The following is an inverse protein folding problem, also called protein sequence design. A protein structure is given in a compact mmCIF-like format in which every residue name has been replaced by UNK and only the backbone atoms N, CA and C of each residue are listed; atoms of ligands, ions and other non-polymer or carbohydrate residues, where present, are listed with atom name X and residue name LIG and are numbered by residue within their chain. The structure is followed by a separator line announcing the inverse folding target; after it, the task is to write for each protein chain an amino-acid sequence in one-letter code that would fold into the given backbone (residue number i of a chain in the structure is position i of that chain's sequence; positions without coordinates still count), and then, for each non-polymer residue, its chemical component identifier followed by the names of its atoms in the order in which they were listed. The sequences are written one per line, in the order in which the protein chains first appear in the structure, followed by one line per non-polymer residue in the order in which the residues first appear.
data_IF_058903954984
#
_entry.id   IF_058903954984
#
_cell.length_a   1.000
_cell.length_b   1.000
_cell.length_c   1.000
_cell.angle_alpha   90.00
_cell.angle_beta   90.00
_cell.angle_gamma   90.00
#
_symmetry.space_group_name_H-M   'P 1'
#
loop_
_entity.id
_entity.type
_entity.pdbx_description
1 polymer ?
#
# COMPACT_ATOMS: atom_id res chain seq x y z
N UNK A 1 -30.55 40.57 -9.91
CA UNK A 1 -29.65 39.62 -9.65
C UNK A 1 -30.52 38.00 -9.13
N UNK A 2 -30.37 36.38 -10.01
CA UNK A 2 -30.81 35.76 -9.21
C UNK A 2 -29.63 35.23 -8.48
N UNK A 3 -30.00 34.89 -7.41
CA UNK A 3 -29.25 34.30 -6.66
C UNK A 3 -29.08 32.67 -6.69
N UNK A 4 -27.87 32.93 -7.11
CA UNK A 4 -27.84 31.14 -7.45
C UNK A 4 -28.44 30.00 -5.88
N UNK A 5 -29.29 29.04 -6.48
CA UNK A 5 -29.65 28.21 -5.39
C UNK A 5 -28.38 27.48 -4.98
N UNK A 6 -28.98 27.27 -3.94
CA UNK A 6 -27.74 26.53 -2.82
C UNK A 6 -27.33 25.15 -3.66
N UNK A 7 -25.84 25.44 -4.16
CA UNK A 7 -25.70 23.77 -4.41
C UNK A 7 -25.68 22.82 -3.90
N UNK A 8 -26.47 21.50 -4.52
CA UNK A 8 -27.04 20.52 -3.85
C UNK A 8 -26.20 20.19 -3.37
N UNK A 9 -25.88 20.41 -1.66
CA UNK A 9 -25.17 19.84 -0.70
C UNK A 9 -25.07 17.98 -1.15
N UNK A 10 -23.88 17.66 -1.68
CA UNK A 10 -23.77 16.20 -1.62
C UNK A 10 -23.58 15.68 -0.67
N UNK A 11 -24.52 14.56 -0.45
CA UNK A 11 -24.54 13.91 0.53
C UNK A 11 -23.81 13.03 1.08
N UNK A 12 -23.08 13.44 2.15
CA UNK A 12 -22.00 12.25 2.87
C UNK A 12 -21.69 11.01 2.55
N UNK A 13 -22.67 10.77 2.08
CA UNK A 13 -22.63 9.20 1.90
C UNK A 13 -22.12 8.52 0.57
N UNK A 14 -20.58 8.07 1.19
CA UNK A 14 -20.04 7.15 1.33
C UNK A 14 -19.76 6.36 0.19
N UNK A 15 -19.69 6.55 -0.99
CA UNK A 15 -18.95 6.00 -1.78
C UNK A 15 -17.24 5.65 -1.54
N UNK A 16 -17.54 4.86 -0.59
CA UNK A 16 -16.15 4.31 -0.59
C UNK A 16 -15.10 4.58 -2.04
N UNK A 17 -14.58 5.77 -1.63
CA UNK A 17 -13.36 6.08 -2.52
C UNK A 17 -12.72 4.74 -3.25
N UNK A 18 -13.06 4.03 -3.90
CA UNK A 18 -11.98 3.07 -4.45
C UNK A 18 -10.59 4.10 -5.09
N UNK A 19 -9.88 3.62 -4.41
CA UNK A 19 -8.30 4.17 -5.14
C UNK A 19 -7.49 2.53 -5.30
N UNK A 20 -7.01 3.19 -6.71
CA UNK A 20 -5.94 2.24 -6.65
C UNK A 20 -4.92 2.29 -5.80
N UNK A 21 -4.33 0.88 -6.09
CA UNK A 21 -2.62 0.86 -4.70
C UNK A 21 -1.95 2.00 -5.39
N UNK A 22 -0.98 2.47 -4.52
CA UNK A 22 -0.30 3.40 -4.63
C UNK A 22 0.93 3.40 -4.13
N UNK A 23 1.99 3.16 -4.50
CA UNK A 23 3.52 3.10 -3.49
C UNK A 23 3.38 4.91 -2.46
N UNK A 24 2.73 4.54 -1.58
CA UNK A 24 3.34 5.97 -0.61
C UNK A 24 4.77 5.79 -0.32
N UNK A 25 5.55 5.02 0.35
CA UNK A 25 6.87 4.52 0.40
C UNK A 25 7.49 3.40 -0.82
N UNK A 26 8.13 3.52 -1.11
CA UNK A 26 8.65 2.64 -2.11
C UNK A 26 9.66 1.63 -1.28
N UNK A 27 9.90 0.30 -1.75
CA UNK A 27 11.18 0.06 -1.65
C UNK A 27 12.30 0.48 -1.38
N UNK A 28 13.02 0.33 -0.25
CA UNK A 28 14.66 1.38 -1.10
C UNK A 28 15.74 0.36 -0.80
N UNK A 29 16.67 0.02 -1.15
CA UNK A 29 17.99 -0.33 -1.28
C UNK A 29 18.84 -0.40 0.40
N UNK A 30 18.93 -1.51 0.59
CA UNK A 30 19.47 -1.39 1.94
C UNK A 30 20.43 -2.53 2.14
N UNK A 31 21.96 -1.58 2.65
CA UNK A 31 23.06 -2.27 3.41
C UNK A 31 23.07 -3.16 4.30
N UNK A 32 23.36 -4.34 3.94
CA UNK A 32 23.31 -5.15 5.60
C UNK A 32 24.74 -5.92 5.62
N UNK A 33 25.17 -6.42 6.89
CA UNK A 33 26.34 -7.00 7.48
C UNK A 33 25.91 -8.99 7.28
N UNK A 34 26.85 -8.90 6.52
CA UNK A 34 26.47 -10.42 6.60
C UNK A 34 26.24 -11.26 7.71
N UNK A 35 25.43 -12.34 7.83
CA UNK A 35 24.78 -12.75 9.25
C UNK A 35 23.94 -11.85 10.03
N UNK A 36 23.37 -11.09 9.62
CA UNK A 36 22.44 -10.09 10.00
C UNK A 36 20.94 -10.39 9.28
N UNK A 37 20.18 -10.03 10.07
CA UNK A 37 18.44 -9.73 9.30
C UNK A 37 18.83 -8.38 8.12
N UNK A 38 18.05 -9.07 6.76
CA UNK A 38 17.60 -8.02 5.80
C UNK A 38 16.18 -7.23 5.84
N UNK A 39 15.66 -6.07 6.43
CA UNK A 39 14.21 -5.90 6.54
C UNK A 39 13.81 -4.44 5.44
N UNK A 40 13.10 -5.55 4.44
CA UNK A 40 12.68 -4.48 3.47
C UNK A 40 11.20 -3.98 3.92
N UNK A 41 11.09 -2.70 3.58
CA UNK A 41 9.70 -2.00 4.43
C UNK A 41 9.55 -1.28 2.55
N UNK A 42 7.60 -1.36 2.15
CA UNK A 42 6.91 -0.61 1.76
C UNK A 42 5.90 -0.13 2.24
N UNK A 43 5.34 1.01 2.08
CA UNK A 43 4.03 1.62 2.66
C UNK A 43 3.16 1.66 1.50
N UNK A 44 1.78 1.33 1.10
CA UNK A 44 0.75 1.58 0.34
C UNK A 44 -0.44 1.78 0.52
N UNK A 45 -0.98 2.20 0.12
CA UNK A 45 -2.81 2.62 -0.20
C UNK A 45 -3.03 2.02 -1.12
N UNK A 46 -4.81 2.40 -0.68
CA UNK A 46 -5.70 1.94 -2.01
C UNK A 46 -6.65 1.20 -0.59
N UNK A 47 -8.14 1.37 -1.67
CA UNK A 47 -9.44 1.07 -1.24
C UNK A 47 -10.24 0.12 -2.27
N UNK A 48 -10.31 -1.33 -1.72
CA UNK A 48 -10.11 -1.80 -0.96
C UNK A 48 -8.45 -1.64 -0.21
N UNK A 49 -8.11 -2.30 0.76
CA UNK A 49 -6.35 -2.54 0.76
C UNK A 49 -5.88 -3.55 0.44
N UNK A 50 -4.65 -3.09 -0.20
CA UNK A 50 -4.37 -4.13 -1.46
C UNK A 50 -3.74 -5.51 -0.71
N UNK A 51 -4.01 -6.60 -1.38
CA UNK A 51 -2.53 -7.55 -1.16
C UNK A 51 -1.51 -7.68 -1.60
N UNK A 52 -0.59 -7.65 -0.88
CA UNK A 52 0.42 -7.68 -1.25
C UNK A 52 1.71 -8.48 -1.60
N UNK A 53 2.70 -8.81 -2.37
CA UNK A 53 2.96 -10.07 -2.82
C UNK A 53 4.75 -9.77 -3.29
N UNK A 54 5.94 -10.48 -2.74
CA UNK A 54 7.11 -10.13 -2.56
C UNK A 54 7.93 -11.16 -3.67
N UNK A 55 8.75 -10.29 -4.43
CA UNK A 55 9.31 -11.01 -5.77
C UNK A 55 10.88 -10.80 -5.64
N UNK A 56 11.92 -11.69 -6.02
CA UNK A 56 13.17 -11.92 -5.78
C UNK A 56 13.82 -12.35 -7.29
N UNK A 57 14.60 -11.87 -7.82
CA UNK A 57 14.79 -12.03 -8.94
C UNK A 57 13.56 -12.92 -10.48
N UNK A 58 12.10 -12.07 -10.34
CA UNK A 58 11.38 -12.55 -10.76
C UNK A 58 10.20 -13.72 -10.01
N UNK A 59 10.65 -14.64 -9.37
CA UNK A 59 10.56 -15.22 -8.39
C UNK A 59 9.54 -15.06 -7.64
N UNK A 60 8.51 -15.32 -7.36
CA UNK A 60 7.41 -14.86 -5.94
C UNK A 60 7.95 -15.57 -5.43
N UNK A 61 8.39 -14.84 -4.12
CA UNK A 61 8.40 -15.03 -3.09
C UNK A 61 7.49 -15.67 -2.11
N UNK A 62 7.43 -16.80 -1.13
CA UNK A 62 6.86 -17.54 -0.23
C UNK A 62 7.31 -17.19 1.12
N UNK A 63 6.75 -17.24 2.27
CA UNK A 63 6.69 -17.00 3.54
C UNK A 63 7.80 -18.24 3.98
N UNK A 64 9.28 -18.32 4.48
CA UNK A 64 9.72 -19.95 4.74
C UNK A 64 9.85 -19.43 6.25
N UNK A 65 10.56 -19.90 6.90
CA UNK A 65 10.83 -19.98 8.26
C UNK A 65 12.41 -19.06 7.95
N UNK A 66 12.88 -19.07 6.51
CA UNK A 66 14.39 -17.51 6.54
C UNK A 66 13.78 -16.35 5.90
N UNK A 67 12.30 -16.42 5.37
CA UNK A 67 12.17 -15.19 5.08
C UNK A 67 10.76 -14.91 5.66
N UNK A 68 10.23 -14.47 6.58
CA UNK A 68 9.34 -13.49 7.05
C UNK A 68 8.63 -12.37 6.39
N UNK A 69 7.02 -12.51 5.96
CA UNK A 69 6.39 -11.74 5.28
C UNK A 69 5.58 -11.27 5.97
N UNK A 70 5.94 -10.26 6.17
CA UNK A 70 4.56 -9.40 7.34
C UNK A 70 3.28 -8.12 6.20
N UNK A 71 2.56 -8.57 6.11
CA UNK A 71 1.29 -7.27 5.95
C UNK A 71 1.19 -6.36 7.48
N UNK A 72 0.93 -5.56 7.82
CA UNK A 72 0.51 -4.21 9.12
C UNK A 72 -0.12 -4.09 8.59
N UNK A 73 -1.71 -3.85 8.95
CA UNK A 73 -3.05 -3.53 8.82
C UNK A 73 -3.33 -2.33 9.40
#
# INVERSE_FOLDING_TARGET
MPSIPEEPEIPENEMERFTMPDFIKPIQNIDVTEGKDAVLECQVTGLPYPAITWYHNGHKLESTDERRMTQCT
#
